data_IF_104022797593
#
_entry.id   IF_104022797593
#
_cell.length_a   1.000
_cell.length_b   1.000
_cell.length_c   1.000
_cell.angle_alpha   90.00
_cell.angle_beta   90.00
_cell.angle_gamma   90.00
#
_symmetry.space_group_name_H-M   'P 1'
#
loop_
_entity.id
_entity.type
_entity.pdbx_description
1 polymer ?
#
# COMPACT_ATOMS: atom_id res chain seq x y z
N UNK A 1 -8.55 23.92 -8.44
CA UNK A 1 -7.18 23.65 -8.70
C UNK A 1 -6.47 23.92 -7.98
N UNK A 2 -6.13 25.25 -6.93
CA UNK A 2 -4.95 25.40 -6.14
C UNK A 2 -4.69 24.63 -5.57
N UNK A 3 -5.49 23.83 -4.70
CA UNK A 3 -5.27 23.00 -3.67
C UNK A 3 -4.63 21.65 -4.61
N UNK A 4 -4.65 21.31 -5.56
CA UNK A 4 -3.35 20.65 -6.00
C UNK A 4 -2.24 21.27 -6.02
N UNK A 5 -2.27 22.39 -6.33
CA UNK A 5 -0.89 22.89 -6.33
C UNK A 5 0.07 23.02 -4.68
N UNK A 6 -0.94 23.25 -3.85
CA UNK A 6 -0.38 23.44 -2.49
C UNK A 6 -0.13 21.90 -2.28
N UNK A 7 -1.36 20.66 -2.78
CA UNK A 7 -0.61 19.71 -2.06
C UNK A 7 1.07 19.25 -3.09
N UNK A 8 0.99 19.06 -4.24
CA UNK A 8 1.88 19.05 -5.45
C UNK A 8 3.33 19.84 -4.85
N UNK A 9 3.18 21.21 -4.18
CA UNK A 9 4.35 21.76 -3.56
C UNK A 9 4.72 20.98 -2.36
N UNK A 10 3.26 20.37 -1.29
CA UNK A 10 3.87 20.05 -0.16
C UNK A 10 4.80 18.55 -0.32
N UNK A 11 4.19 17.92 -1.06
CA UNK A 11 5.20 16.84 -1.89
C UNK A 11 6.46 16.96 -2.38
N UNK A 12 6.76 17.75 -2.76
CA UNK A 12 7.76 17.92 -3.45
C UNK A 12 8.61 18.62 -1.69
N UNK A 13 8.37 19.75 -0.96
CA UNK A 13 9.14 19.97 -0.12
C UNK A 13 9.32 18.53 1.09
N UNK A 14 8.84 17.72 1.05
CA UNK A 14 8.56 16.47 1.81
C UNK A 14 9.70 15.51 0.87
N UNK A 15 10.07 15.36 -0.23
CA UNK A 15 10.38 14.70 -1.12
C UNK A 15 12.08 14.84 -0.98
N UNK A 16 12.28 16.56 -0.96
CA UNK A 16 13.58 17.15 -1.30
C UNK A 16 14.08 16.91 0.74
N UNK A 17 13.21 17.12 1.59
CA UNK A 17 13.68 17.11 2.80
C UNK A 17 14.12 15.75 3.28
N UNK A 18 13.21 14.70 2.82
CA UNK A 18 13.36 13.37 2.70
C UNK A 18 14.42 12.73 1.79
N UNK A 19 15.57 13.56 0.90
CA UNK A 19 16.22 12.95 0.04
C UNK A 19 17.70 12.81 1.14
N UNK A 20 17.45 12.34 2.26
CA UNK A 20 18.67 11.63 2.96
C UNK A 20 19.21 10.65 2.30
N UNK A 21 20.14 10.21 1.86
CA UNK A 21 20.51 8.99 1.31
C UNK A 21 20.75 7.84 2.36
N UNK A 22 19.85 6.46 2.18
CA UNK A 22 19.90 5.93 3.41
C UNK A 22 20.32 4.33 2.17
N UNK A 23 21.18 3.70 3.43
CA UNK A 23 21.59 2.32 2.85
C UNK A 23 20.50 1.34 3.35
N UNK A 24 19.86 0.39 2.04
CA UNK A 24 19.28 -1.21 2.26
C UNK A 24 20.08 -1.79 2.29
N UNK A 25 20.27 -2.93 3.17
CA UNK A 25 20.55 -4.06 3.17
C UNK A 25 19.24 -5.34 3.77
N UNK A 26 18.76 -6.57 2.61
CA UNK A 26 18.20 -7.16 2.54
C UNK A 26 18.57 -8.49 2.13
N UNK A 27 18.60 -9.33 3.15
CA UNK A 27 19.36 -10.13 2.92
C UNK A 27 20.90 -10.08 2.78
N UNK A 28 21.02 -10.25 1.47
CA UNK A 28 22.61 -10.49 0.73
C UNK A 28 22.42 -9.52 -0.30
N UNK A 29 21.22 -8.39 -0.24
CA UNK A 29 21.40 -7.35 -1.43
C UNK A 29 21.70 -6.16 -1.07
N UNK A 30 22.73 -5.45 -1.05
CA UNK A 30 22.87 -3.67 -0.44
C UNK A 30 22.40 -2.68 -1.87
N UNK A 31 21.98 -1.89 -0.88
CA UNK A 31 21.59 -0.68 -2.47
C UNK A 31 21.80 0.53 -1.85
N UNK A 32 23.22 0.79 -1.59
CA UNK A 32 23.47 2.10 -0.98
C UNK A 32 23.11 3.41 -1.47
N UNK A 33 22.83 4.84 -1.07
CA UNK A 33 22.51 5.86 -1.91
C UNK A 33 21.20 5.84 -2.29
N UNK A 34 20.03 5.61 -1.99
CA UNK A 34 18.30 5.01 -2.07
C UNK A 34 18.18 6.22 -1.10
N UNK A 35 17.32 7.64 -1.58
CA UNK A 35 16.42 8.56 -1.08
C UNK A 35 14.80 7.97 -0.11
N UNK A 36 15.46 7.91 1.27
CA UNK A 36 14.42 7.68 2.02
C UNK A 36 13.22 7.51 1.68
N UNK A 37 12.44 8.70 1.01
CA UNK A 37 11.54 8.98 0.50
C UNK A 37 10.98 7.47 -1.29
N UNK A 38 11.76 7.48 -1.58
CA UNK A 38 11.44 6.19 -2.61
C UNK A 38 11.32 4.99 -1.79
N UNK A 39 12.26 4.72 -0.47
CA UNK A 39 11.80 3.68 0.07
C UNK A 39 10.15 3.37 0.37
N UNK A 40 9.97 4.11 1.36
CA UNK A 40 8.72 4.81 1.85
C UNK A 40 7.44 4.19 0.62
N UNK A 41 7.27 5.24 -0.24
CA UNK A 41 6.44 4.81 -1.31
C UNK A 41 6.93 3.61 -2.11
N UNK A 42 7.73 3.29 -2.10
CA UNK A 42 8.25 1.63 -2.89
C UNK A 42 7.66 0.38 -2.27
N UNK A 43 7.85 0.70 -1.19
CA UNK A 43 7.49 -0.50 -0.06
C UNK A 43 5.89 -0.43 0.19
N UNK A 44 5.47 0.50 0.18
CA UNK A 44 3.88 1.11 0.15
C UNK A 44 3.01 0.44 -0.64
N UNK A 45 3.71 1.05 -2.17
CA UNK A 45 2.95 0.83 -3.80
C UNK A 45 3.12 -0.68 -3.78
N UNK A 46 4.32 -1.52 -3.14
CA UNK A 46 4.32 -3.05 -3.25
C UNK A 46 3.18 -3.69 -2.33
N UNK A 47 3.31 -3.29 -1.06
CA UNK A 47 2.20 -3.61 -0.20
C UNK A 47 0.97 -3.55 -0.80
N UNK A 48 1.01 -2.51 -1.21
CA UNK A 48 -0.63 -2.31 -1.91
C UNK A 48 -0.84 -3.09 -3.43
N UNK A 49 0.11 -3.43 -3.89
CA UNK A 49 0.02 -4.04 -5.62
C UNK A 49 -0.49 -5.65 -4.57
N UNK A 50 0.47 -6.05 -3.55
CA UNK A 50 0.53 -7.54 -3.10
C UNK A 50 -0.92 -7.57 -2.59
N UNK A 51 -1.28 -6.78 -1.58
CA UNK A 51 -2.83 -6.91 -1.03
C UNK A 51 -4.14 -6.97 -1.86
N UNK A 52 -3.90 -5.89 -2.82
CA UNK A 52 -4.60 -6.12 -4.05
C UNK A 52 -4.95 -7.81 -4.47
N UNK A 53 -3.42 -8.25 -5.28
CA UNK A 53 -3.56 -9.48 -5.68
C UNK A 53 -4.16 -10.65 -5.01
N UNK A 54 -3.41 -10.69 -3.49
CA UNK A 54 -4.19 -11.71 -2.81
C UNK A 54 -5.47 -11.60 -2.54
N UNK A 55 -6.29 -10.46 -2.13
CA UNK A 55 -7.81 -9.85 -2.36
C UNK A 55 -7.87 -10.35 -3.22
N UNK A 56 -7.84 -10.64 -4.44
CA UNK A 56 -8.44 -11.10 -5.75
C UNK A 56 -8.15 -12.48 -5.60
N UNK A 57 -7.40 -13.10 -5.53
CA UNK A 57 -6.84 -14.60 -5.23
C UNK A 57 -8.07 -15.11 -4.59
N UNK A 58 -7.96 -14.53 -3.29
CA UNK A 58 -8.58 -15.17 -1.79
C UNK A 58 -10.32 -14.86 -1.93
N UNK A 59 -11.05 -14.23 -2.84
CA UNK A 59 -12.54 -13.65 -3.32
C UNK A 59 -13.34 -15.13 -3.49
N UNK A 60 -13.08 -16.38 -3.30
CA UNK A 60 -13.21 -17.50 -3.32
C UNK A 60 -14.46 -18.20 -2.42
N UNK A 61 -14.67 -17.59 -1.59
CA UNK A 61 -15.47 -17.79 -0.22
C UNK A 61 -16.27 -17.28 0.62
N UNK A 62 -16.88 -16.02 0.67
CA UNK A 62 -17.37 -15.33 1.30
C UNK A 62 -19.12 -15.23 0.39
N UNK A 63 -19.72 -16.62 0.38
CA UNK A 63 -20.96 -16.79 -0.05
C UNK A 63 -21.39 -17.60 0.77
N UNK A 64 -22.05 -17.59 2.31
CA UNK A 64 -22.37 -18.65 3.18
C UNK A 64 -23.29 -17.30 4.58
N UNK A 65 -23.38 -16.20 3.64
CA UNK A 65 -24.72 -15.98 4.51
C UNK A 65 -25.56 -16.75 4.23
N UNK A 66 -26.00 -17.82 4.60
CA UNK A 66 -27.73 -18.40 4.36
C UNK A 66 -28.58 -17.65 5.19
N UNK A 67 -29.38 -17.35 4.86
CA UNK A 67 -30.46 -16.55 5.70
C UNK A 67 -31.44 -17.84 6.13
N UNK A 68 -31.02 -18.01 7.29
CA UNK A 68 -32.06 -18.74 8.05
C UNK A 68 -33.74 -18.22 8.10
N UNK A 69 -34.08 -18.06 6.66
CA UNK A 69 -35.28 -18.45 6.27
C UNK A 69 -35.89 -19.90 6.66
N UNK A 70 -37.34 -19.95 7.01
CA UNK A 70 -37.93 -21.13 7.30
C UNK A 70 -37.49 -22.30 7.90
N UNK A 71 -37.59 -22.36 8.92
CA UNK A 71 -38.05 -23.09 10.35
C UNK A 71 -38.18 -22.65 11.79
N UNK A 72 -39.37 -22.09 11.89
CA UNK A 72 -40.68 -23.25 12.59
C UNK A 72 -41.95 -22.28 12.48
N UNK A 73 -42.57 -22.61 11.15
CA UNK A 73 -43.98 -22.34 11.78
C UNK A 73 -44.47 -23.63 11.28
N UNK A 74 -44.74 -24.31 12.20
CA UNK A 74 -46.08 -25.70 12.21
C UNK A 74 -46.14 -26.43 14.00
#
# INVERSE_FOLDING_TARGET
MIGVFLFVILIAVFAVQNAGPVSIKLFFWTVPGIPLVLVIFGTAFCGFVTGVLLGRLTKKGDRRVSPLTNSEDK
#
